data_IF_637808288240
#
_entry.id   IF_637808288240
#
_cell.length_a   1.000
_cell.length_b   1.000
_cell.length_c   1.000
_cell.angle_alpha   90.00
_cell.angle_beta   90.00
_cell.angle_gamma   90.00
#
_symmetry.space_group_name_H-M   'P 1'
#
loop_
_entity.id
_entity.type
_entity.pdbx_description
1 polymer ?
#
# COMPACT_ATOMS: atom_id res chain seq x y z
N UNK A 1 3.63 73.39 6.74
CA UNK A 1 4.67 73.27 7.66
C UNK A 1 5.01 71.90 7.61
N UNK A 2 6.08 71.35 6.46
CA UNK A 2 7.55 71.04 6.76
C UNK A 2 7.97 69.77 7.58
N UNK A 3 8.72 69.61 7.37
CA UNK A 3 9.88 68.64 8.02
C UNK A 3 9.41 66.65 7.99
N UNK A 4 10.10 65.91 6.68
CA UNK A 4 11.28 66.06 6.48
C UNK A 4 12.29 65.39 7.67
N UNK A 5 12.63 64.17 7.77
CA UNK A 5 13.80 63.30 8.11
C UNK A 5 13.77 61.70 7.33
N UNK A 6 14.34 61.80 6.66
CA UNK A 6 15.20 61.19 6.03
C UNK A 6 16.11 60.41 6.73
N UNK A 7 16.11 59.11 6.62
CA UNK A 7 17.82 58.60 7.05
C UNK A 7 17.69 57.01 7.00
N UNK A 8 18.20 56.23 6.03
CA UNK A 8 19.19 55.23 6.16
C UNK A 8 19.16 54.13 6.98
N UNK A 9 18.51 52.97 6.62
CA UNK A 9 20.16 52.14 6.61
C UNK A 9 19.85 51.20 5.78
N UNK A 10 20.20 50.47 4.41
CA UNK A 10 20.64 49.32 3.92
C UNK A 10 22.09 48.61 4.54
N UNK A 11 22.17 47.29 4.06
CA UNK A 11 22.93 46.15 3.99
C UNK A 11 23.18 45.97 5.17
N UNK A 12 22.32 44.56 5.47
CA UNK A 12 23.95 43.08 4.90
C UNK A 12 22.85 41.68 4.56
N UNK A 13 22.79 41.12 3.69
CA UNK A 13 22.82 39.81 3.77
C UNK A 13 24.24 39.63 3.73
N UNK A 14 24.52 38.10 4.72
CA UNK A 14 25.39 37.82 4.70
C UNK A 14 25.72 36.17 4.51
N UNK A 15 25.94 35.89 3.56
CA UNK A 15 25.56 34.61 2.72
C UNK A 15 27.53 34.12 2.94
N UNK A 16 27.07 33.28 3.83
CA UNK A 16 29.03 32.48 4.03
C UNK A 16 28.20 31.05 3.74
N UNK A 17 28.91 31.50 2.34
CA UNK A 17 28.79 30.16 1.63
C UNK A 17 30.10 29.04 1.91
N UNK A 18 30.18 28.36 3.17
CA UNK A 18 31.63 27.14 3.23
C UNK A 18 31.77 26.67 1.72
N UNK A 19 32.93 26.75 1.07
CA UNK A 19 33.71 26.55 0.52
C UNK A 19 34.16 25.02 0.64
N UNK A 20 33.44 24.19 1.07
CA UNK A 20 34.15 22.66 1.02
C UNK A 20 34.73 22.32 0.14
N UNK A 21 35.90 22.71 -0.02
CA UNK A 21 37.16 21.88 -1.10
C UNK A 21 36.72 20.46 -1.01
N UNK A 22 35.88 19.76 -2.46
CA UNK A 22 36.15 18.46 -2.34
C UNK A 22 37.61 18.10 -2.83
N UNK A 23 38.41 17.10 -2.35
CA UNK A 23 39.39 16.42 -2.06
C UNK A 23 39.39 15.12 -3.19
N UNK A 24 39.35 15.35 -4.16
CA UNK A 24 39.75 14.42 -5.24
C UNK A 24 40.51 13.14 -4.87
N UNK A 25 40.24 12.01 -3.89
CA UNK A 25 40.98 10.85 -3.71
C UNK A 25 41.04 9.94 -5.10
N UNK A 26 42.26 10.36 -5.77
CA UNK A 26 42.43 9.32 -7.15
C UNK A 26 42.92 7.75 -6.71
N UNK A 27 41.78 6.80 -6.11
CA UNK A 27 42.04 5.78 -5.98
C UNK A 27 42.23 5.31 -6.86
N UNK A 28 44.04 4.82 -7.35
CA UNK A 28 44.24 3.53 -8.13
C UNK A 28 43.40 2.49 -8.65
N UNK A 29 42.82 2.00 -9.05
CA UNK A 29 42.22 0.83 -9.66
C UNK A 29 42.91 -0.09 -10.24
N UNK A 30 43.54 -0.87 -9.65
CA UNK A 30 44.97 -1.71 -10.12
C UNK A 30 43.42 -2.87 -10.85
N UNK A 31 44.02 -2.60 -12.40
CA UNK A 31 43.11 -4.02 -13.26
C UNK A 31 43.53 -5.28 -12.81
N UNK A 32 43.25 -6.20 -12.38
CA UNK A 32 43.73 -7.80 -12.29
C UNK A 32 43.24 -8.31 -13.56
N UNK A 33 44.77 -7.88 -13.93
CA UNK A 33 44.36 -9.59 -15.84
C UNK A 33 44.29 -10.53 -15.15
N UNK A 34 43.09 -11.14 -15.06
CA UNK A 34 42.74 -12.54 -14.86
C UNK A 34 42.98 -13.07 -16.29
N UNK A 35 43.03 -14.02 -16.82
CA UNK A 35 43.28 -14.96 -17.88
C UNK A 35 41.92 -15.30 -18.08
N UNK A 36 41.35 -15.73 -19.68
CA UNK A 36 40.10 -15.68 -20.05
C UNK A 36 39.53 -17.25 -19.77
N UNK A 37 37.89 -17.22 -19.18
CA UNK A 37 36.87 -17.96 -19.62
C UNK A 37 35.72 -17.61 -19.37
N UNK A 38 35.37 -16.59 -20.12
CA UNK A 38 33.45 -16.44 -20.05
C UNK A 38 33.18 -15.78 -21.10
N UNK A 39 33.06 -16.68 -21.55
CA UNK A 39 32.36 -16.50 -23.42
C UNK A 39 31.11 -15.84 -23.17
N UNK A 40 31.25 -14.19 -23.32
CA UNK A 40 30.61 -13.59 -23.56
C UNK A 40 29.16 -14.10 -24.54
N UNK A 41 28.44 -13.93 -23.27
CA UNK A 41 26.73 -14.56 -24.08
C UNK A 41 26.33 -13.57 -25.17
N UNK A 42 25.86 -13.90 -26.52
CA UNK A 42 25.67 -13.19 -27.59
C UNK A 42 24.71 -12.25 -27.04
N UNK A 43 24.56 -11.24 -26.96
CA UNK A 43 24.05 -9.61 -26.89
C UNK A 43 23.62 -9.67 -28.56
N UNK A 44 22.07 -9.86 -28.32
CA UNK A 44 21.93 -9.66 -29.89
C UNK A 44 21.92 -8.12 -29.65
N UNK A 45 22.28 -7.70 -30.82
CA UNK A 45 22.19 -6.11 -31.23
C UNK A 45 20.48 -5.63 -30.96
N UNK A 46 20.24 -4.54 -30.10
CA UNK A 46 19.48 -4.43 -29.11
C UNK A 46 18.53 -3.01 -30.68
N UNK A 47 18.22 -3.05 -31.32
CA UNK A 47 17.20 -2.08 -32.18
C UNK A 47 17.37 -1.05 -31.42
N UNK A 48 17.82 0.01 -31.75
CA UNK A 48 17.07 1.33 -31.58
C UNK A 48 15.85 1.55 -31.47
N UNK A 49 14.66 0.86 -31.20
CA UNK A 49 13.76 1.25 -30.34
C UNK A 49 13.79 1.25 -29.24
N UNK A 50 13.13 2.51 -28.46
CA UNK A 50 13.11 2.52 -26.60
C UNK A 50 12.00 1.35 -26.51
N UNK A 51 13.14 0.65 -25.59
CA UNK A 51 12.57 -0.11 -24.64
C UNK A 51 11.17 -0.50 -24.05
N UNK A 52 10.22 -0.63 -24.83
CA UNK A 52 8.60 -0.80 -23.69
C UNK A 52 8.39 -1.53 -22.69
N UNK A 53 9.31 -0.84 -21.55
CA UNK A 53 9.15 -1.22 -20.52
C UNK A 53 7.64 -1.99 -20.07
N UNK A 54 6.69 -1.08 -20.42
CA UNK A 54 5.14 -1.77 -20.23
C UNK A 54 4.77 -3.01 -20.44
N UNK A 55 5.04 -3.07 -22.48
CA UNK A 55 4.88 -4.08 -22.65
C UNK A 55 5.76 -5.64 -22.13
N UNK A 56 6.74 -5.06 -21.84
CA UNK A 56 7.86 -6.46 -21.12
C UNK A 56 7.48 -6.45 -19.57
N UNK A 57 7.26 -5.75 -18.72
CA UNK A 57 5.95 -5.90 -17.24
C UNK A 57 5.04 -6.65 -17.51
N UNK A 58 4.17 -6.40 -18.53
CA UNK A 58 3.18 -7.73 -18.53
C UNK A 58 3.13 -8.92 -19.40
N UNK A 59 4.22 -9.12 -20.25
CA UNK A 59 4.78 -10.43 -20.76
C UNK A 59 5.53 -11.16 -19.63
N UNK A 60 5.98 -10.36 -18.64
CA UNK A 60 6.77 -11.18 -17.74
C UNK A 60 5.98 -11.25 -16.67
N UNK A 61 4.50 -10.63 -16.56
CA UNK A 61 3.39 -11.16 -15.33
C UNK A 61 2.51 -12.21 -15.82
N UNK A 62 2.62 -12.42 -17.45
CA UNK A 62 2.04 -13.84 -17.63
C UNK A 62 2.80 -14.57 -18.11
N UNK A 63 4.05 -14.69 -17.82
CA UNK A 63 5.24 -15.90 -17.07
C UNK A 63 5.48 -15.71 -16.03
N UNK A 64 4.54 -15.79 -14.99
CA UNK A 64 4.68 -15.76 -13.87
C UNK A 64 5.32 -17.39 -13.24
N UNK A 65 6.39 -17.06 -12.98
CA UNK A 65 6.95 -18.54 -12.40
C UNK A 65 5.95 -18.08 -10.78
N UNK A 66 5.35 -19.25 -10.35
CA UNK A 66 4.55 -19.71 -9.35
C UNK A 66 5.59 -19.38 -8.19
N UNK A 67 5.33 -18.44 -7.60
CA UNK A 67 5.84 -17.86 -6.14
C UNK A 67 6.08 -18.89 -5.33
N UNK A 68 5.22 -19.64 -4.98
CA UNK A 68 4.86 -20.74 -4.25
C UNK A 68 6.34 -21.58 -4.00
N UNK A 69 6.62 -22.29 -5.11
CA UNK A 69 7.85 -22.79 -5.36
C UNK A 69 9.48 -22.02 -4.87
N UNK A 70 9.35 -20.71 -4.85
CA UNK A 70 10.58 -20.08 -4.10
C UNK A 70 9.93 -19.39 -3.28
N UNK A 71 9.16 -19.46 -2.59
CA UNK A 71 8.64 -18.47 -1.30
C UNK A 71 9.15 -19.08 -0.40
N UNK A 72 9.49 -20.11 -0.10
CA UNK A 72 10.09 -20.99 1.36
C UNK A 72 8.81 -20.99 1.90
N UNK A 73 7.41 -20.85 1.66
CA UNK A 73 6.02 -20.88 2.43
C UNK A 73 6.01 -22.43 2.64
N UNK A 74 5.50 -22.55 3.73
CA UNK A 74 5.20 -24.47 4.25
C UNK A 74 4.07 -24.56 3.22
N UNK A 75 3.65 -25.69 2.88
CA UNK A 75 2.22 -26.01 1.83
C UNK A 75 1.29 -26.20 2.20
N UNK A 76 1.01 -26.64 3.99
CA UNK A 76 -0.22 -26.41 4.68
C UNK A 76 -1.04 -24.80 4.65
N UNK A 77 -0.37 -23.63 3.80
CA UNK A 77 -0.54 -22.25 3.86
C UNK A 77 -1.58 -22.32 2.77
N UNK A 78 -1.39 -23.04 1.27
CA UNK A 78 -2.15 -23.46 0.68
C UNK A 78 -3.63 -24.33 0.64
N UNK A 79 -3.41 -24.96 1.65
CA UNK A 79 -4.69 -25.90 1.83
C UNK A 79 -5.72 -24.50 2.12
N UNK A 80 -5.54 -23.27 2.71
CA UNK A 80 -5.94 -22.36 4.22
C UNK A 80 -6.65 -21.58 2.64
N UNK A 81 -7.81 -20.98 2.54
CA UNK A 81 -8.58 -19.82 2.32
C UNK A 81 -8.17 -18.35 2.50
N UNK A 82 -7.97 -17.54 1.26
CA UNK A 82 -7.92 -16.41 2.17
C UNK A 82 -8.86 -15.57 1.28
N UNK A 83 -9.02 -14.63 2.30
CA UNK A 83 -10.16 -13.45 2.00
C UNK A 83 -9.67 -12.03 1.42
N UNK A 84 -10.14 -11.94 0.29
CA UNK A 84 -9.61 -10.63 -0.28
C UNK A 84 -11.09 -9.28 0.05
N UNK A 85 -10.78 -8.20 0.53
CA UNK A 85 -12.17 -7.75 1.02
C UNK A 85 -11.81 -6.04 1.06
N UNK A 86 -12.47 -5.08 1.33
CA UNK A 86 -12.34 -3.50 1.50
C UNK A 86 -12.74 -3.36 2.66
N UNK A 87 -12.19 -3.08 4.02
CA UNK A 87 -12.34 -2.81 5.37
C UNK A 87 -13.97 -2.05 5.72
N UNK A 88 -15.14 -2.64 5.75
CA UNK A 88 -16.14 -2.02 6.47
C UNK A 88 -15.55 -0.21 6.93
N UNK A 89 -16.65 0.40 6.90
CA UNK A 89 -16.39 1.89 7.96
C UNK A 89 -16.61 1.27 9.50
N UNK A 90 -16.02 1.38 10.22
CA UNK A 90 -16.41 1.43 12.04
C UNK A 90 -17.44 2.53 12.06
N UNK A 91 -18.41 1.69 12.56
CA UNK A 91 -19.97 2.38 13.23
C UNK A 91 -19.36 3.59 14.01
N UNK A 92 -19.02 3.49 14.87
CA UNK A 92 -18.39 4.24 15.84
C UNK A 92 -17.71 5.76 15.72
N UNK A 93 -17.48 5.33 14.46
CA UNK A 93 -16.31 6.33 14.00
C UNK A 93 -16.69 7.36 12.39
N UNK A 94 -16.66 8.57 12.25
CA UNK A 94 -17.17 8.73 10.46
C UNK A 94 -16.04 8.92 9.55
N UNK A 95 -15.10 8.78 10.50
CA UNK A 95 -13.62 8.50 9.59
C UNK A 95 -13.79 7.54 8.17
N UNK A 96 -13.31 7.75 6.95
CA UNK A 96 -13.56 6.83 5.68
C UNK A 96 -11.88 6.81 5.55
N UNK A 97 -10.70 6.97 6.25
CA UNK A 97 -9.33 6.52 6.03
C UNK A 97 -9.22 5.15 5.30
N UNK A 98 -9.20 4.45 6.45
CA UNK A 98 -9.16 2.57 6.50
C UNK A 98 -9.68 1.93 5.63
N UNK A 99 -10.96 2.66 5.12
CA UNK A 99 -11.66 1.95 3.76
C UNK A 99 -11.41 1.91 2.91
N UNK A 100 -10.39 2.27 2.18
CA UNK A 100 -9.95 2.46 0.88
C UNK A 100 -8.63 1.54 0.22
N UNK A 101 -8.29 0.82 1.27
CA UNK A 101 -7.13 0.15 0.79
C UNK A 101 -7.63 -1.55 0.49
N UNK A 102 -7.20 -2.39 0.02
CA UNK A 102 -7.88 -3.94 -0.08
C UNK A 102 -6.75 -4.62 0.74
N UNK A 103 -7.09 -5.64 1.58
CA UNK A 103 -7.05 -6.13 2.20
C UNK A 103 -6.82 -7.92 2.12
N UNK A 104 -6.00 -8.28 1.98
CA UNK A 104 -5.93 -9.83 1.86
C UNK A 104 -5.46 -10.11 3.30
N UNK A 105 -6.22 -11.05 4.27
CA UNK A 105 -6.78 -11.74 5.21
C UNK A 105 -6.79 -13.43 5.55
N UNK A 106 -5.93 -13.92 6.23
CA UNK A 106 -6.15 -15.33 6.06
C UNK A 106 -7.26 -15.89 7.22
N UNK A 107 -7.92 -16.93 6.42
CA UNK A 107 -9.25 -17.56 7.38
C UNK A 107 -8.41 -18.25 8.79
N UNK A 108 -9.23 -18.80 9.71
CA UNK A 108 -8.76 -19.13 11.26
C UNK A 108 -9.03 -20.91 10.63
N UNK A 109 -7.20 -21.07 11.01
CA UNK A 109 -7.16 -22.57 10.98
C UNK A 109 -7.60 -23.53 12.11
N UNK A 110 -9.13 -24.50 11.50
CA UNK A 110 -9.35 -25.06 12.51
C UNK A 110 -8.73 -25.82 13.35
N UNK A 111 -8.42 -26.06 14.89
CA UNK A 111 -7.59 -26.92 15.59
C UNK A 111 -6.50 -26.06 15.91
N UNK A 112 -6.05 -24.76 15.15
CA UNK A 112 -5.17 -23.94 15.83
C UNK A 112 -5.16 -22.38 16.02
N UNK A 113 -6.78 -22.31 16.23
CA UNK A 113 -7.28 -20.99 16.64
C UNK A 113 -7.29 -20.48 18.25
N UNK A 114 -7.48 -19.44 18.69
CA UNK A 114 -7.05 -18.81 20.17
C UNK A 114 -7.39 -19.61 21.30
N UNK A 115 -6.75 -20.31 22.05
CA UNK A 115 -7.11 -20.79 23.41
C UNK A 115 -6.20 -20.22 24.30
N UNK A 116 -6.78 -20.75 25.70
CA UNK A 116 -6.77 -19.77 26.66
C UNK A 116 -5.27 -20.68 27.31
N UNK A 117 -4.56 -20.11 27.56
CA UNK A 117 -3.39 -20.44 28.63
C UNK A 117 -3.44 -20.69 30.41
N UNK A 118 -3.39 -21.61 30.39
CA UNK A 118 -3.45 -22.72 31.61
C UNK A 118 -2.98 -21.61 32.97
N UNK A 119 -1.69 -21.62 32.51
CA UNK A 119 -1.31 -20.33 33.79
C UNK A 119 -1.82 -18.60 33.87
N UNK A 120 -1.74 -18.24 32.52
CA UNK A 120 -2.04 -16.60 32.73
C UNK A 120 -2.95 -16.40 32.20
N UNK A 121 -4.03 -17.03 31.10
CA UNK A 121 -5.69 -17.21 30.86
C UNK A 121 -4.93 -16.10 29.87
N UNK A 122 -4.04 -15.93 29.10
CA UNK A 122 -3.47 -15.30 27.88
C UNK A 122 -4.12 -16.07 26.84
N UNK A 123 -4.83 -15.35 25.70
CA UNK A 123 -5.34 -15.77 24.10
C UNK A 123 -3.88 -16.28 23.75
N UNK A 124 -3.62 -17.74 23.63
CA UNK A 124 -2.62 -18.01 23.10
C UNK A 124 -3.01 -19.01 21.37
N UNK A 125 -1.88 -18.89 20.62
CA UNK A 125 -2.62 -19.71 19.25
C UNK A 125 -1.13 -20.03 18.34
N UNK A 126 -1.56 -20.88 17.93
CA UNK A 126 0.07 -21.77 16.66
C UNK A 126 -0.04 -21.24 15.57
N UNK A 127 -1.32 -20.38 15.22
CA UNK A 127 -1.33 -19.93 13.72
C UNK A 127 -0.36 -18.96 13.20
N UNK A 128 0.55 -19.20 12.62
CA UNK A 128 1.70 -18.21 12.41
C UNK A 128 1.23 -17.00 11.26
N UNK A 129 0.35 -17.01 10.61
CA UNK A 129 -0.17 -16.13 9.82
C UNK A 129 -1.64 -14.65 10.66
N UNK A 130 -2.13 -15.47 11.60
CA UNK A 130 -2.91 -14.90 12.44
C UNK A 130 -2.64 -13.68 12.44
N UNK A 131 -1.51 -12.97 12.62
CA UNK A 131 -1.10 -11.37 12.86
C UNK A 131 -0.55 -10.64 11.61
N UNK A 132 -0.90 -11.31 10.45
CA UNK A 132 -0.41 -11.00 9.14
C UNK A 132 -1.94 -10.69 8.65
N UNK A 133 -1.91 -8.83 8.38
CA UNK A 133 -2.38 -8.52 7.45
C UNK A 133 -2.11 -7.45 5.49
N UNK A 134 -1.69 -8.49 4.48
CA UNK A 134 -1.69 -7.89 3.67
C UNK A 134 -2.74 -6.46 2.72
N UNK A 135 -1.46 -5.48 2.74
CA UNK A 135 -2.30 -4.23 1.92
C UNK A 135 -2.08 -4.00 0.51
N UNK A 136 -3.09 -3.73 -0.28
CA UNK A 136 -2.77 -3.68 -1.71
C UNK A 136 -4.05 -2.34 -2.18
N UNK A 137 -3.35 -1.82 -3.25
CA UNK A 137 -4.14 -0.27 -3.47
C UNK A 137 -5.19 -1.26 -4.48
N UNK A 138 -4.88 -2.21 -5.34
CA UNK A 138 -6.21 -2.33 -6.20
C UNK A 138 -6.59 -3.78 -6.14
N UNK A 139 -7.82 -4.22 -6.24
CA UNK A 139 -8.48 -5.49 -6.19
C UNK A 139 -7.88 -6.62 -7.14
N UNK A 140 -7.35 -6.42 -8.13
CA UNK A 140 -6.79 -7.42 -9.30
C UNK A 140 -5.17 -7.26 -8.41
N UNK A 141 -4.89 -6.03 -8.23
CA UNK A 141 -3.26 -6.57 -7.42
C UNK A 141 -3.39 -7.46 -6.18
N UNK A 142 -4.40 -7.37 -5.82
CA UNK A 142 -4.31 -8.70 -4.96
C UNK A 142 -4.74 -9.76 -4.82
N UNK A 143 -5.86 -10.23 -6.11
CA UNK A 143 -5.87 -11.45 -6.98
C UNK A 143 -4.59 -11.65 -7.68
N UNK A 144 -3.89 -11.33 -8.34
CA UNK A 144 -3.02 -11.37 -8.76
C UNK A 144 -1.48 -12.13 -7.95
N UNK A 145 -1.63 -11.22 -6.68
CA UNK A 145 -0.48 -11.69 -5.51
C UNK A 145 -1.15 -13.19 -4.98
N UNK A 146 -2.56 -13.83 -4.86
CA UNK A 146 -2.55 -14.88 -4.34
C UNK A 146 -2.74 -15.84 -5.30
N UNK A 147 -3.03 -15.26 -6.74
CA UNK A 147 -2.71 -16.15 -7.97
C UNK A 147 -1.11 -16.75 -7.94
N UNK A 148 -0.45 -15.73 -8.17
CA UNK A 148 1.08 -16.27 -8.33
C UNK A 148 1.32 -16.98 -6.86
N UNK A 149 1.08 -17.03 -5.37
CA UNK A 149 1.23 -17.70 -4.90
C UNK A 149 0.31 -19.05 -4.63
N UNK A 150 -0.38 -19.33 -5.51
CA UNK A 150 -1.76 -20.59 -5.31
C UNK A 150 -2.10 -20.66 -4.19
N UNK A 151 -2.57 -19.31 -3.69
CA UNK A 151 -3.82 -19.46 -2.73
C UNK A 151 -5.22 -19.17 -3.19
N UNK A 152 -5.89 -20.08 -2.36
CA UNK A 152 -7.55 -20.19 -2.69
C UNK A 152 -7.85 -18.91 -2.10
N UNK A 153 -8.57 -18.37 -2.88
CA UNK A 153 -8.90 -16.97 -2.18
C UNK A 153 -10.78 -16.60 -2.39
N UNK A 154 -11.48 -15.80 -1.39
CA UNK A 154 -12.55 -15.04 -1.99
C UNK A 154 -12.49 -13.97 -1.59
N UNK A 155 -13.39 -13.15 -2.99
CA UNK A 155 -13.53 -11.82 -2.95
C UNK A 155 -14.78 -11.21 -2.50
N UNK A 156 -14.92 -10.58 -1.30
CA UNK A 156 -15.94 -9.62 -0.70
C UNK A 156 -15.99 -8.19 -1.75
N UNK A 157 -16.78 -8.35 -2.59
CA UNK A 157 -17.17 -6.41 -2.73
C UNK A 157 -17.02 -5.55 -2.04
N UNK A 158 -16.86 -4.50 -2.14
CA UNK A 158 -17.30 -3.18 -0.96
C UNK A 158 -18.38 -2.38 -1.16
N UNK A 159 -19.36 -2.85 -0.11
CA UNK A 159 -20.74 -2.33 -0.42
C UNK A 159 -20.85 -0.72 -0.02
N UNK A 160 -20.76 -0.40 -0.82
CA UNK A 160 -21.01 1.58 -1.50
C UNK A 160 -22.13 2.01 -0.71
N UNK A 161 -21.77 2.70 0.05
CA UNK A 161 -22.96 3.62 0.55
C UNK A 161 -23.76 4.23 -0.04
N UNK A 162 -25.19 4.02 -0.35
CA UNK A 162 -25.84 5.38 -1.03
C UNK A 162 -26.17 6.87 -0.22
N UNK A 163 -25.42 7.84 -0.88
CA UNK A 163 -25.85 9.29 -0.16
C UNK A 163 -26.91 9.74 -1.04
N UNK A 164 -28.32 9.82 -0.17
CA UNK A 164 -29.41 10.46 -0.87
C UNK A 164 -29.18 12.01 -0.63
N UNK A 165 -29.97 12.64 -1.23
CA UNK A 165 -29.80 14.48 -1.72
C UNK A 165 -30.58 14.68 0.15
N UNK A 166 -29.68 15.69 0.59
CA UNK A 166 -29.87 16.28 1.97
C UNK A 166 -30.25 17.86 1.79
N UNK A 167 -31.48 18.45 1.95
CA UNK A 167 -31.80 19.37 2.06
C UNK A 167 -31.72 19.88 3.83
N UNK A 168 -31.54 20.65 4.38
CA UNK A 168 -32.11 21.35 5.37
C UNK A 168 -33.28 22.01 5.62
N UNK A 169 -33.45 22.72 4.68
CA UNK A 169 -35.12 23.46 4.66
C UNK A 169 -35.82 22.00 4.84
N UNK A 170 -35.98 21.00 4.19
CA UNK A 170 -37.03 19.61 4.03
C UNK A 170 -37.41 19.93 5.69
N UNK A 171 -36.44 19.97 7.13
CA UNK A 171 -36.97 19.83 8.44
C UNK A 171 -37.98 20.73 8.65
N UNK A 172 -38.45 21.55 7.78
CA UNK A 172 -39.62 22.98 7.89
C UNK A 172 -40.63 23.08 7.07
N UNK A 173 -40.75 21.61 6.08
CA UNK A 173 -41.51 22.09 5.25
C UNK A 173 -43.10 21.76 5.57
N UNK A 174 -44.04 22.78 5.29
CA UNK A 174 -45.28 22.88 5.68
C UNK A 174 -45.71 21.37 5.33
N UNK A 175 -46.71 21.19 6.39
CA UNK A 175 -47.71 19.77 6.56
C UNK A 175 -49.05 20.30 6.53
N UNK A 176 -49.86 20.20 5.78
CA UNK A 176 -51.10 20.80 5.56
C UNK A 176 -52.40 20.39 6.87
N UNK A 177 -51.84 18.59 6.99
CA UNK A 177 -52.47 17.80 7.64
C UNK A 177 -51.98 17.75 9.32
N UNK A 178 -52.16 16.97 10.10
CA UNK A 178 -51.69 15.96 10.87
C UNK A 178 -50.18 15.95 11.21
N UNK A 179 -49.22 16.25 11.68
CA UNK A 179 -47.55 16.45 11.79
C UNK A 179 -47.89 14.90 12.23
N UNK A 180 -47.10 13.84 11.46
CA UNK A 180 -46.46 12.51 11.82
C UNK A 180 -45.11 12.68 13.08
N UNK A 181 -44.22 13.63 13.15
CA UNK A 181 -43.26 13.88 13.83
C UNK A 181 -43.19 15.18 14.78
N UNK A 182 -42.72 15.59 15.39
CA UNK A 182 -42.57 16.56 15.89
C UNK A 182 -41.16 16.70 16.00
N UNK A 183 -40.64 17.84 14.58
CA UNK A 183 -39.10 17.64 14.68
C UNK A 183 -38.49 18.63 15.67
N UNK A 184 -36.78 17.91 16.67
CA UNK A 184 -36.04 18.61 17.46
C UNK A 184 -34.62 18.80 16.73
N UNK A 185 -34.23 19.82 17.51
CA UNK A 185 -32.80 19.99 16.96
C UNK A 185 -31.91 19.07 17.81
#
# INVERSE_FOLDING_TARGET
MLLLRQSTQALRAAATASSSARWMSTSSVLRNTATANTSPAPVKPTDNQGRDLAAEQLKRHEQAVTADLVSGAPEELNQRTVRIFRPAKTANSSGKAGTKVWRVDFDILQGSARWENPLMGWASSGDYLQGTSLKFRSKEDAIHFCEKQGWDYQVTEPKVARIPPKSYAANYDHIPGKLRIHHTK
#
